data_IF_092779364076
#
_entry.id   IF_092779364076
#
_cell.length_a   1.000
_cell.length_b   1.000
_cell.length_c   1.000
_cell.angle_alpha   90.00
_cell.angle_beta   90.00
_cell.angle_gamma   90.00
#
_symmetry.space_group_name_H-M   'P 1'
#
loop_
_entity.id
_entity.type
_entity.pdbx_description
1 polymer ?
#
# COMPACT_ATOMS: atom_id res chain seq x y z
N UNK A 1 -69.43 -3.56 -5.64
CA UNK A 1 -69.69 -3.66 -4.17
C UNK A 1 -68.38 -3.55 -3.65
N UNK A 2 -67.94 -4.16 -2.22
CA UNK A 2 -66.62 -4.02 -1.47
C UNK A 2 -65.61 -5.12 -1.85
N UNK A 3 -66.29 -6.34 -2.76
CA UNK A 3 -65.82 -7.16 -3.10
C UNK A 3 -64.78 -6.83 -4.10
N UNK A 4 -65.55 -5.86 -5.26
CA UNK A 4 -64.99 -5.67 -6.02
C UNK A 4 -63.45 -4.76 -6.00
N UNK A 5 -64.00 -3.62 -5.24
CA UNK A 5 -62.85 -2.68 -5.06
C UNK A 5 -61.82 -3.55 -4.34
N UNK A 6 -62.34 -4.55 -3.49
CA UNK A 6 -60.83 -5.31 -2.68
C UNK A 6 -60.09 -6.41 -3.76
N UNK A 7 -60.71 -7.36 -5.06
CA UNK A 7 -60.26 -7.28 -5.65
C UNK A 7 -59.38 -6.32 -7.11
N UNK A 8 -59.70 -5.27 -6.75
CA UNK A 8 -58.85 -4.15 -7.80
C UNK A 8 -57.72 -3.67 -6.80
N UNK A 9 -58.09 -3.20 -5.82
CA UNK A 9 -56.79 -3.09 -4.74
C UNK A 9 -55.76 -4.17 -5.16
N UNK A 10 -56.11 -5.40 -4.65
CA UNK A 10 -55.37 -6.58 -4.85
C UNK A 10 -54.13 -6.83 -6.05
N UNK A 11 -55.15 -6.45 -7.58
CA UNK A 11 -54.29 -6.38 -8.25
C UNK A 11 -53.54 -4.87 -8.28
N UNK A 12 -54.14 -3.85 -7.97
CA UNK A 12 -52.73 -2.57 -8.12
C UNK A 12 -51.78 -2.90 -7.20
N UNK A 13 -51.98 -3.60 -6.08
CA UNK A 13 -50.81 -4.17 -5.03
C UNK A 13 -49.80 -5.04 -6.00
N UNK A 14 -50.46 -6.04 -6.51
CA UNK A 14 -49.80 -7.09 -7.28
C UNK A 14 -48.83 -6.32 -8.54
N UNK A 15 -49.25 -5.14 -8.73
CA UNK A 15 -48.57 -4.78 -10.06
C UNK A 15 -47.31 -4.06 -9.06
N UNK A 16 -47.68 -3.39 -8.22
CA UNK A 16 -47.01 -2.18 -7.52
C UNK A 16 -45.66 -2.95 -6.93
N UNK A 17 -45.96 -4.10 -6.72
CA UNK A 17 -45.19 -5.17 -5.87
C UNK A 17 -44.05 -5.55 -6.61
N UNK A 18 -44.45 -5.65 -8.05
CA UNK A 18 -44.29 -6.58 -9.12
C UNK A 18 -42.57 -5.14 -9.69
N UNK A 19 -43.86 -4.24 -10.05
CA UNK A 19 -42.74 -2.59 -10.13
C UNK A 19 -41.86 -2.33 -9.58
N UNK A 20 -41.94 -2.30 -7.86
CA UNK A 20 -41.09 -2.25 -6.82
C UNK A 20 -39.91 -3.38 -7.27
N UNK A 21 -39.73 -4.82 -7.02
CA UNK A 21 -39.23 -5.57 -7.21
C UNK A 21 -38.14 -4.96 -8.54
N UNK A 22 -38.67 -5.17 -9.77
CA UNK A 22 -37.79 -4.37 -10.99
C UNK A 22 -36.93 -3.44 -10.72
N UNK A 23 -37.80 -1.98 -9.75
CA UNK A 23 -36.44 -0.71 -9.41
C UNK A 23 -35.78 -1.47 -8.41
N UNK A 24 -35.91 -2.59 -7.27
CA UNK A 24 -34.79 -2.67 -6.63
C UNK A 24 -33.90 -3.89 -7.52
N UNK A 25 -34.08 -4.05 -8.60
CA UNK A 25 -32.87 -4.64 -8.97
C UNK A 25 -32.47 -3.86 -10.04
N UNK A 26 -32.68 -3.12 -10.76
CA UNK A 26 -32.18 -1.86 -11.22
C UNK A 26 -31.29 -0.98 -10.34
N UNK A 27 -32.07 -0.63 -9.35
CA UNK A 27 -31.19 0.12 -8.22
C UNK A 27 -29.91 -0.47 -8.11
N UNK A 28 -29.73 -1.92 -8.16
CA UNK A 28 -28.71 -2.72 -7.85
C UNK A 28 -27.88 -2.98 -8.78
N UNK A 29 -28.40 -3.13 -9.83
CA UNK A 29 -27.27 -3.21 -11.42
C UNK A 29 -26.66 -1.80 -11.37
N UNK A 30 -27.28 -0.54 -11.40
CA UNK A 30 -26.82 0.67 -11.27
C UNK A 30 -25.62 0.93 -10.17
N UNK A 31 -25.84 0.47 -8.70
CA UNK A 31 -25.26 0.53 -7.89
C UNK A 31 -24.14 0.10 -8.11
N UNK A 32 -24.43 -0.94 -8.58
CA UNK A 32 -22.67 -2.17 -9.27
C UNK A 32 -21.90 -1.41 -9.67
N UNK A 33 -22.34 -1.08 -11.30
CA UNK A 33 -21.91 -0.11 -12.04
C UNK A 33 -21.42 1.13 -11.95
N UNK A 34 -21.89 2.10 -10.87
CA UNK A 34 -21.24 3.03 -10.57
C UNK A 34 -20.23 3.14 -9.48
N UNK A 35 -20.25 2.06 -8.93
CA UNK A 35 -19.23 1.99 -7.75
C UNK A 35 -18.21 1.25 -9.15
N UNK A 36 -18.67 0.40 -9.92
CA UNK A 36 -16.97 0.11 -10.77
C UNK A 36 -16.58 1.01 -11.73
N UNK A 37 -17.04 1.78 -11.86
CA UNK A 37 -16.78 3.51 -12.37
C UNK A 37 -16.30 4.59 -11.57
N UNK A 38 -16.55 4.26 -10.40
CA UNK A 38 -16.03 5.30 -9.04
C UNK A 38 -14.85 4.88 -9.11
N UNK A 39 -14.36 3.60 -9.02
CA UNK A 39 -12.83 2.99 -8.66
C UNK A 39 -11.97 3.11 -9.57
N UNK A 40 -12.31 3.53 -10.85
CA UNK A 40 -11.43 3.37 -12.11
C UNK A 40 -10.84 5.37 -11.83
N UNK A 41 -12.21 6.10 -11.12
CA UNK A 41 -11.85 7.58 -11.47
C UNK A 41 -10.23 7.74 -10.33
N UNK A 42 -9.24 8.83 -10.91
CA UNK A 42 -8.33 9.15 -10.21
C UNK A 42 -8.56 10.38 -8.96
N UNK A 43 -8.18 9.73 -7.46
CA UNK A 43 -8.21 10.86 -6.43
C UNK A 43 -7.90 12.42 -7.48
N UNK A 44 -8.31 13.68 -6.86
CA UNK A 44 -7.57 14.73 -6.96
C UNK A 44 -6.04 14.95 -6.33
N UNK A 45 -5.30 15.51 -7.29
CA UNK A 45 -4.06 15.90 -6.73
C UNK A 45 -4.29 17.38 -6.31
N UNK A 46 -3.06 17.71 -5.13
CA UNK A 46 -2.78 18.80 -4.78
C UNK A 46 -1.78 19.45 -5.98
N UNK A 47 -2.29 20.77 -6.08
CA UNK A 47 -1.87 21.82 -7.14
C UNK A 47 -0.63 21.57 -7.06
N UNK A 48 0.68 21.32 -5.90
CA UNK A 48 1.50 21.43 -5.31
C UNK A 48 2.52 20.49 -6.37
N UNK A 49 1.59 19.38 -7.09
CA UNK A 49 2.51 18.30 -7.63
C UNK A 49 2.79 18.81 -9.37
N UNK A 50 4.31 18.09 -9.42
CA UNK A 50 4.46 18.61 -11.01
C UNK A 50 3.60 17.81 -11.73
N UNK A 51 3.74 18.68 -12.92
CA UNK A 51 3.23 18.07 -14.20
C UNK A 51 4.32 17.54 -14.92
N UNK A 52 4.37 16.34 -15.80
CA UNK A 52 5.56 15.85 -16.56
C UNK A 52 5.41 14.65 -17.39
N UNK A 53 6.29 13.89 -18.40
CA UNK A 53 5.39 12.95 -18.95
C UNK A 53 5.78 11.75 -18.62
N UNK A 54 6.94 11.51 -17.31
CA UNK A 54 7.26 10.15 -16.55
C UNK A 54 8.24 10.75 -15.32
N UNK A 55 8.84 9.26 -14.97
CA UNK A 55 9.34 9.86 -13.83
C UNK A 55 10.96 10.57 -13.54
N UNK A 56 11.45 10.76 -14.86
CA UNK A 56 12.70 11.39 -15.40
C UNK A 56 12.46 12.58 -14.90
N UNK A 57 11.36 13.57 -14.91
CA UNK A 57 10.77 14.43 -14.64
C UNK A 57 10.14 15.01 -13.18
N UNK A 58 10.69 14.34 -12.29
CA UNK A 58 10.33 13.80 -10.47
C UNK A 58 11.01 15.11 -10.10
N UNK A 59 10.83 16.20 -9.23
CA UNK A 59 11.34 17.45 -9.18
C UNK A 59 12.36 17.02 -7.64
N UNK A 60 13.46 17.57 -8.06
CA UNK A 60 14.38 17.52 -6.64
C UNK A 60 13.56 18.64 -5.45
N UNK A 61 13.43 18.29 -4.56
CA UNK A 61 12.86 19.18 -3.45
C UNK A 61 14.24 20.06 -2.39
N UNK A 62 14.66 18.68 -2.17
CA UNK A 62 15.62 19.13 -0.83
C UNK A 62 16.87 17.74 -0.69
N UNK A 63 17.87 18.40 -0.19
CA UNK A 63 19.14 17.26 0.09
C UNK A 63 19.53 17.23 1.34
N UNK A 64 19.68 16.26 2.03
CA UNK A 64 20.17 15.94 3.61
C UNK A 64 21.34 15.53 3.70
N UNK A 65 22.02 16.30 3.95
CA UNK A 65 23.49 15.76 3.84
C UNK A 65 24.57 15.50 2.70
N UNK A 66 25.84 15.12 2.41
CA UNK A 66 26.55 15.35 1.85
C UNK A 66 27.24 13.95 1.63
N UNK A 67 26.34 12.95 0.19
CA UNK A 67 27.30 11.55 -0.05
C UNK A 67 28.35 11.79 -0.37
N UNK A 68 29.28 10.67 0.13
CA UNK A 68 30.60 10.51 0.34
C UNK A 68 30.95 9.54 -0.93
N UNK A 69 31.40 10.33 -2.11
CA UNK A 69 32.05 9.05 -3.17
C UNK A 69 32.81 8.75 -3.03
N UNK A 70 33.26 7.55 -3.17
CA UNK A 70 34.88 6.78 -2.88
C UNK A 70 35.41 6.86 -4.45
N UNK A 71 36.79 7.10 -4.21
CA UNK A 71 37.78 6.82 -5.21
C UNK A 71 38.14 5.42 -6.08
N UNK A 72 37.35 4.49 -5.37
CA UNK A 72 37.01 2.92 -6.03
C UNK A 72 35.48 2.65 -6.51
N UNK A 73 35.75 2.07 -7.25
CA UNK A 73 34.73 1.32 -7.85
C UNK A 73 33.53 0.77 -6.52
N UNK A 74 32.36 1.06 -6.50
CA UNK A 74 31.25 0.54 -5.88
C UNK A 74 31.08 -1.04 -6.03
N UNK A 75 31.06 -2.10 -5.26
CA UNK A 75 30.61 -3.27 -5.55
C UNK A 75 29.11 -3.07 -5.57
N UNK A 76 28.43 -4.23 -6.47
CA UNK A 76 26.83 -4.18 -6.67
C UNK A 76 26.56 -4.79 -5.07
N UNK A 77 25.12 -4.64 -4.62
CA UNK A 77 25.17 -5.08 -3.02
C UNK A 77 25.04 -6.69 -2.92
N UNK A 78 24.53 -7.54 -4.06
CA UNK A 78 25.16 -8.61 -3.68
C UNK A 78 26.16 -9.08 -4.04
N UNK A 79 27.51 -8.80 -4.14
CA UNK A 79 28.48 -8.54 -4.24
C UNK A 79 28.92 -8.52 -2.90
N UNK A 80 28.69 -7.40 -2.56
CA UNK A 80 28.89 -7.54 -1.41
C UNK A 80 28.44 -8.27 -0.01
N UNK A 81 26.69 -8.69 -0.30
CA UNK A 81 26.30 -9.69 0.53
C UNK A 81 27.11 -11.40 0.35
N UNK A 82 27.65 -11.05 -0.55
CA UNK A 82 28.27 -12.79 -1.11
C UNK A 82 29.96 -12.86 -0.56
N UNK A 83 30.37 -11.39 -0.08
CA UNK A 83 31.83 -11.28 0.52
C UNK A 83 31.46 -11.51 1.99
N UNK A 84 30.25 -11.71 2.23
CA UNK A 84 30.06 -11.90 4.17
C UNK A 84 29.56 -13.03 4.21
N UNK A 85 29.18 -13.77 2.76
CA UNK A 85 28.38 -15.04 2.80
C UNK A 85 26.89 -15.05 3.69
N UNK A 86 26.54 -13.57 3.22
CA UNK A 86 25.05 -13.51 3.65
C UNK A 86 24.07 -12.98 3.18
N UNK A 87 24.33 -14.14 1.65
CA UNK A 87 22.85 -14.07 0.60
C UNK A 87 23.05 -15.57 0.10
N UNK A 88 21.91 -15.73 -0.33
CA UNK A 88 21.72 -17.19 -0.98
C UNK A 88 20.84 -17.03 -1.80
N UNK A 89 21.13 -17.17 -3.17
CA UNK A 89 20.16 -16.70 -3.96
C UNK A 89 19.74 -18.00 -5.09
N UNK A 90 20.61 -18.80 -5.28
CA UNK A 90 20.52 -19.79 -5.45
C UNK A 90 19.97 -20.73 -5.19
N UNK A 91 20.28 -20.60 -3.85
CA UNK A 91 19.16 -21.93 -3.07
C UNK A 91 17.51 -21.26 -2.84
N UNK A 92 17.28 -20.11 -2.95
CA UNK A 92 16.18 -19.42 -2.99
C UNK A 92 15.26 -19.90 -4.17
N UNK A 93 16.25 -19.56 -5.77
CA UNK A 93 15.34 -20.11 -6.53
C UNK A 93 15.41 -21.24 -6.36
N UNK A 94 15.56 -22.74 -5.92
CA UNK A 94 15.52 -23.81 -6.12
C UNK A 94 14.05 -24.38 -5.08
N UNK A 95 14.11 -23.20 -4.14
CA UNK A 95 12.83 -23.24 -3.31
C UNK A 95 11.48 -22.51 -3.73
N UNK A 96 11.87 -21.19 -3.67
CA UNK A 96 10.80 -20.11 -4.14
C UNK A 96 10.53 -19.97 -6.09
N UNK A 97 11.61 -20.20 -7.19
CA UNK A 97 11.59 -19.00 -7.85
C UNK A 97 12.56 -18.01 -7.90
N UNK A 98 12.52 -17.18 -8.91
CA UNK A 98 13.39 -15.83 -8.83
C UNK A 98 12.68 -14.93 -8.20
N UNK A 99 13.51 -13.84 -7.60
CA UNK A 99 12.91 -13.11 -7.19
C UNK A 99 12.45 -13.10 -5.39
N UNK A 100 13.16 -14.04 -5.07
CA UNK A 100 13.31 -14.49 -3.83
C UNK A 100 14.67 -14.68 -3.16
N UNK A 101 14.86 -14.61 -1.69
CA UNK A 101 16.32 -14.65 -1.41
C UNK A 101 16.48 -15.60 0.37
N UNK A 102 17.40 -15.77 0.48
CA UNK A 102 18.41 -16.11 1.96
C UNK A 102 18.67 -15.11 1.94
N UNK A 103 18.85 -14.54 3.23
CA UNK A 103 19.88 -13.42 3.96
C UNK A 103 20.35 -14.74 5.22
N UNK A 104 21.62 -14.30 5.34
CA UNK A 104 22.47 -15.25 6.20
C UNK A 104 23.36 -14.33 7.38
N UNK A 105 23.66 -15.03 8.26
CA UNK A 105 24.84 -14.56 9.27
C UNK A 105 24.02 -13.14 9.46
N UNK A 106 25.28 -12.09 9.75
CA UNK A 106 25.48 -10.93 9.80
C UNK A 106 24.73 -9.70 8.97
N UNK A 107 24.55 -10.35 7.67
CA UNK A 107 23.68 -9.57 6.93
C UNK A 107 22.45 -9.79 7.38
N UNK A 108 21.69 -10.72 7.52
CA UNK A 108 20.54 -11.45 7.80
C UNK A 108 20.22 -10.45 9.50
N UNK A 109 21.24 -10.47 10.03
CA UNK A 109 21.07 -9.75 11.81
C UNK A 109 20.93 -8.16 11.44
N UNK A 110 22.03 -7.78 10.37
CA UNK A 110 21.76 -6.28 10.25
C UNK A 110 20.24 -5.95 10.00
N UNK A 111 20.22 -6.61 8.41
CA UNK A 111 18.66 -6.64 8.07
C UNK A 111 17.24 -6.41 9.58
N UNK A 112 17.83 -7.41 9.94
CA UNK A 112 16.58 -6.96 11.22
C UNK A 112 16.63 -6.08 12.32
N UNK A 113 18.12 -5.50 12.47
CA UNK A 113 18.30 -4.49 13.28
C UNK A 113 18.00 -2.93 12.47
N UNK A 114 18.49 -2.76 11.45
CA UNK A 114 17.66 -1.73 10.54
C UNK A 114 15.97 -1.81 10.93
N UNK A 115 15.18 -2.83 10.95
CA UNK A 115 13.86 -2.85 10.89
C UNK A 115 13.29 -2.65 12.03
N UNK A 116 14.23 -3.22 13.18
CA UNK A 116 14.13 -3.34 14.68
C UNK A 116 14.23 -1.48 15.27
N UNK A 117 15.01 -1.08 14.77
CA UNK A 117 15.35 0.53 14.69
C UNK A 117 14.57 1.23 14.15
N UNK A 118 13.95 1.08 13.27
CA UNK A 118 12.91 1.44 12.74
C UNK A 118 11.32 1.55 13.21
N UNK A 119 11.02 0.16 13.55
CA UNK A 119 9.92 0.20 14.71
C UNK A 119 10.19 1.37 15.77
N UNK A 120 10.93 1.17 16.85
CA UNK A 120 11.10 1.99 17.89
C UNK A 120 11.45 3.32 17.42
N UNK A 121 12.11 3.75 16.31
CA UNK A 121 12.58 5.53 15.96
C UNK A 121 10.82 5.48 15.98
N UNK A 122 9.96 5.07 15.07
CA UNK A 122 8.57 5.50 15.50
C UNK A 122 7.71 5.52 16.59
N UNK A 123 7.87 4.73 17.70
CA UNK A 123 7.20 4.42 18.46
C UNK A 123 7.75 5.50 19.52
N UNK A 124 9.38 6.13 19.22
CA UNK A 124 9.44 7.27 20.11
C UNK A 124 9.14 8.47 19.31
N UNK A 125 8.75 8.49 18.33
CA UNK A 125 7.84 9.69 17.85
C UNK A 125 6.07 9.76 18.07
N UNK A 126 6.02 9.27 18.79
CA UNK A 126 4.61 8.98 19.21
C UNK A 126 3.64 8.14 18.31
N UNK A 127 3.53 7.15 17.67
CA UNK A 127 3.30 6.12 16.85
C UNK A 127 2.98 5.12 17.72
N UNK A 128 1.67 4.78 17.38
CA UNK A 128 1.48 2.95 18.38
C UNK A 128 1.74 2.38 17.48
N UNK A 129 2.16 1.51 17.59
CA UNK A 129 2.86 -0.07 17.18
C UNK A 129 1.63 -0.90 16.83
N UNK A 130 1.45 -1.63 15.93
CA UNK A 130 0.59 -2.75 15.65
C UNK A 130 1.15 -3.83 15.27
N UNK A 131 0.54 -4.79 15.01
CA UNK A 131 0.84 -6.31 14.42
C UNK A 131 -0.50 -6.70 13.70
N UNK A 132 -0.78 -6.18 12.55
CA UNK A 132 -1.59 -6.15 11.64
C UNK A 132 -1.77 -7.77 11.19
N UNK A 133 -2.90 -8.24 10.82
CA UNK A 133 -2.94 -9.55 9.60
C UNK A 133 -2.46 -9.34 8.49
N UNK A 134 -1.55 -10.42 8.12
CA UNK A 134 -1.06 -10.35 6.71
C UNK A 134 -1.87 -11.10 5.87
N UNK A 135 -2.89 -11.27 6.05
CA UNK A 135 -3.55 -11.83 4.54
C UNK A 135 -5.17 -11.09 4.75
N UNK A 136 -5.78 -10.35 4.20
CA UNK A 136 -6.65 -9.72 3.78
C UNK A 136 -7.88 -10.14 3.31
N UNK A 137 -8.94 -10.00 2.97
CA UNK A 137 -10.07 -9.84 2.32
C UNK A 137 -10.22 -9.01 0.80
N UNK A 138 -10.89 -9.74 0.11
CA UNK A 138 -10.79 -8.89 -1.30
C UNK A 138 -11.93 -7.61 -1.17
N UNK A 139 -12.80 -7.67 -0.08
CA UNK A 139 -13.15 -5.91 0.22
C UNK A 139 -12.71 -4.92 0.98
N UNK A 140 -11.29 -5.69 1.60
CA UNK A 140 -10.32 -4.68 2.17
C UNK A 140 -9.18 -3.88 1.14
N UNK A 141 -8.79 -5.23 0.10
CA UNK A 141 -8.37 -4.99 -0.97
C UNK A 141 -8.43 -3.67 -1.65
N UNK A 142 -10.05 -3.28 -2.11
CA UNK A 142 -10.67 -2.40 -3.07
C UNK A 142 -11.14 -1.67 -2.08
N UNK A 143 -11.13 -1.27 -1.09
CA UNK A 143 -10.79 0.02 -0.18
C UNK A 143 -9.53 0.96 -0.93
N UNK A 144 -8.60 0.24 -1.10
CA UNK A 144 -7.03 0.75 -1.40
C UNK A 144 -6.63 0.69 -2.79
N UNK A 145 -7.35 -0.15 -3.33
CA UNK A 145 -6.67 -0.20 -5.00
C UNK A 145 -7.82 -0.98 -5.73
N UNK A 146 -7.85 -0.67 -7.06
CA UNK A 146 -8.46 -1.20 -8.03
C UNK A 146 -8.44 -2.46 -7.95
N UNK A 147 -9.31 -3.23 -8.85
CA UNK A 147 -9.10 -4.57 -8.86
C UNK A 147 -8.27 -4.92 -10.33
N UNK A 148 -8.49 -4.41 -11.01
CA UNK A 148 -6.85 -4.52 -12.02
C UNK A 148 -5.87 -4.49 -11.31
N UNK A 149 -5.42 -3.82 -10.81
CA UNK A 149 -3.96 -3.50 -9.71
C UNK A 149 -4.25 -5.06 -8.88
N UNK A 150 -4.65 -5.04 -8.29
CA UNK A 150 -5.21 -6.00 -7.26
C UNK A 150 -5.22 -7.25 -7.90
N UNK A 151 -5.25 -7.94 -8.88
CA UNK A 151 -5.19 -9.17 -9.68
C UNK A 151 -3.66 -8.80 -10.27
N UNK A 152 -3.25 -8.32 -10.73
CA UNK A 152 -1.77 -7.84 -11.39
C UNK A 152 -0.77 -8.05 -9.98
N UNK A 153 -1.09 -7.62 -9.13
CA UNK A 153 0.09 -7.44 -8.11
C UNK A 153 0.21 -8.33 -6.47
N UNK A 154 -1.45 -8.91 -6.60
CA UNK A 154 -1.49 -9.36 -5.07
C UNK A 154 -1.64 -10.90 -5.03
N UNK A 155 -1.20 -12.12 -3.78
CA UNK A 155 -1.27 -13.11 -4.29
C UNK A 155 -2.42 -13.43 -3.48
N UNK A 156 -3.41 -14.42 -4.60
CA UNK A 156 -4.53 -14.69 -3.85
C UNK A 156 -4.11 -16.18 -2.92
N UNK A 157 -4.92 -16.85 -2.25
CA UNK A 157 -5.09 -17.61 -1.46
C UNK A 157 -6.05 -18.56 -2.37
N UNK A 158 -5.62 -20.00 -3.08
CA UNK A 158 -6.87 -20.78 -3.66
C UNK A 158 -7.62 -21.38 -2.55
N UNK A 159 -9.06 -21.56 -2.92
CA UNK A 159 -10.09 -21.41 -2.63
C UNK A 159 -10.73 -21.08 -1.00
N UNK A 160 -9.97 -19.66 -1.11
CA UNK A 160 -10.18 -18.50 0.08
C UNK A 160 -10.69 -17.28 -0.59
N UNK A 161 -11.39 -16.14 0.31
CA UNK A 161 -11.44 -14.73 -0.32
C UNK A 161 -10.08 -14.37 0.56
N UNK A 162 -9.46 -14.60 0.39
CA UNK A 162 -7.61 -14.40 1.24
C UNK A 162 -6.75 -13.60 0.16
N UNK A 163 -6.30 -12.71 0.53
CA UNK A 163 -5.14 -12.05 -0.05
C UNK A 163 -3.56 -11.89 0.42
N UNK A 164 -2.27 -11.67 0.02
CA UNK A 164 -1.38 -11.74 0.82
C UNK A 164 -0.89 -10.34 0.62
N UNK A 165 -0.84 -9.82 2.05
CA UNK A 165 -0.71 -8.06 1.80
C UNK A 165 0.71 -7.93 1.30
N UNK A 166 0.22 -6.66 0.17
CA UNK A 166 1.50 -6.23 -0.31
C UNK A 166 2.15 -4.84 0.31
N UNK A 167 1.66 -3.86 1.63
CA UNK A 167 1.86 -3.60 2.60
C UNK A 167 0.70 -3.27 3.66
N UNK A 168 1.40 -3.24 4.87
CA UNK A 168 0.70 -3.24 5.95
C UNK A 168 -0.34 -2.15 6.31
N UNK A 169 -0.38 -0.92 5.09
CA UNK A 169 -1.27 -0.15 4.91
C UNK A 169 -2.20 -0.73 4.81
N UNK A 170 -2.51 -1.26 4.38
CA UNK A 170 -3.84 -2.26 3.53
C UNK A 170 -4.67 -2.64 5.01
N UNK A 171 -4.20 -3.31 5.54
CA UNK A 171 -4.25 -3.94 6.98
C UNK A 171 -4.57 -2.85 7.70
N UNK A 172 -4.22 -2.12 8.66
CA UNK A 172 -4.03 -0.80 8.89
C UNK A 172 -5.34 0.64 8.53
N UNK A 173 -5.41 0.74 7.21
CA UNK A 173 -6.75 1.49 6.81
C UNK A 173 -8.16 0.32 7.01
N UNK A 174 -8.14 -0.79 6.56
CA UNK A 174 -8.85 -1.67 7.10
C UNK A 174 -9.48 -1.76 8.20
N UNK A 175 -8.81 -1.29 9.15
CA UNK A 175 -8.78 -1.45 10.65
C UNK A 175 -10.05 -0.71 10.73
N UNK A 176 -10.08 0.00 10.32
CA UNK A 176 -11.42 1.61 10.01
C UNK A 176 -12.13 1.19 9.31
N UNK A 177 -12.48 0.36 8.59
CA UNK A 177 -13.84 -0.32 7.81
C UNK A 177 -14.48 -0.12 8.75
N UNK A 178 -16.32 0.51 8.36
CA UNK A 178 -17.46 0.97 8.48
C UNK A 178 -17.34 1.49 10.21
N UNK A 179 -16.02 2.12 10.56
CA UNK A 179 -16.10 3.24 11.70
C UNK A 179 -16.53 4.39 11.53
N UNK A 180 -17.24 4.98 12.43
CA UNK A 180 -16.80 6.42 12.65
C UNK A 180 -15.76 6.65 14.05
N UNK A 181 -14.76 7.43 13.89
CA UNK A 181 -14.27 7.85 14.80
C UNK A 181 -14.64 8.80 15.40
N UNK A 182 -14.80 9.21 16.44
CA UNK A 182 -15.05 10.40 17.52
C UNK A 182 -13.78 11.35 17.04
N UNK A 183 -14.13 12.65 16.66
CA UNK A 183 -13.48 13.73 16.62
C UNK A 183 -11.87 13.63 17.51
N UNK A 184 -12.22 13.75 19.18
CA UNK A 184 -11.83 13.31 19.88
C UNK A 184 -10.24 12.72 19.78
N UNK A 185 -10.51 11.57 19.35
CA UNK A 185 -9.82 10.32 19.10
C UNK A 185 -9.04 10.54 18.04
N UNK A 186 -8.85 11.68 17.11
CA UNK A 186 -7.48 11.84 16.38
C UNK A 186 -6.74 12.90 16.65
N UNK A 187 -5.46 12.78 16.23
CA UNK A 187 -5.60 12.03 14.98
C UNK A 187 -4.90 10.22 15.35
N UNK A 188 -5.42 9.50 14.43
CA UNK A 188 -4.79 7.94 14.77
C UNK A 188 -3.61 7.87 14.17
N UNK A 189 -2.10 7.80 15.22
CA UNK A 189 -0.62 8.07 14.59
C UNK A 189 -0.39 6.10 14.91
N UNK A 190 -0.20 5.52 13.83
CA UNK A 190 -0.45 4.10 13.40
C UNK A 190 1.26 3.65 12.89
N UNK A 191 2.19 2.58 13.05
CA UNK A 191 3.04 2.26 12.65
C UNK A 191 3.30 0.33 12.81
N UNK A 192 3.47 0.21 11.88
CA UNK A 192 3.76 -1.38 11.35
C UNK A 192 4.49 -1.70 10.92
N UNK A 193 5.58 -2.92 11.21
CA UNK A 193 6.03 -4.22 10.52
C UNK A 193 5.41 -4.85 9.88
N UNK A 194 5.61 -5.41 8.62
CA UNK A 194 4.96 -6.69 8.14
C UNK A 194 6.22 -7.31 7.19
N UNK A 195 6.13 -8.25 6.55
CA UNK A 195 6.34 -9.02 5.45
C UNK A 195 5.75 -8.30 4.00
N UNK A 196 5.96 -8.21 3.01
CA UNK A 196 5.51 -7.81 1.98
C UNK A 196 5.38 -8.60 1.12
N UNK A 197 4.33 -8.96 0.10
CA UNK A 197 4.07 -9.85 -1.13
C UNK A 197 3.37 -9.11 -2.64
N UNK A 198 4.21 -9.32 -3.39
CA UNK A 198 4.24 -8.93 -4.60
C UNK A 198 4.18 -9.39 -5.67
N UNK A 199 3.70 -9.56 -7.03
CA UNK A 199 3.75 -10.50 -8.05
C UNK A 199 4.77 -9.70 -8.77
N UNK A 200 5.13 -8.70 -8.78
CA UNK A 200 6.32 -7.72 -9.84
C UNK A 200 5.90 -8.14 -11.05
N UNK A 201 4.68 -8.02 -11.81
CA UNK A 201 4.93 -8.24 -13.29
C UNK A 201 5.30 -6.67 -13.77
N UNK A 202 6.17 -7.01 -14.73
CA UNK A 202 6.62 -5.60 -15.37
C UNK A 202 8.13 -5.47 -14.96
N UNK A 203 8.75 -5.65 -13.82
CA UNK A 203 9.63 -5.14 -13.75
C UNK A 203 11.08 -6.05 -15.07
N UNK A 204 11.96 -4.93 -15.16
CA UNK A 204 12.57 -5.37 -16.60
C UNK A 204 13.98 -4.77 -16.43
N UNK A 205 15.18 -5.45 -16.82
CA UNK A 205 16.26 -5.22 -16.93
C UNK A 205 17.22 -5.18 -15.38
N UNK A 206 17.84 -3.97 -15.38
CA UNK A 206 18.70 -3.68 -13.56
C UNK A 206 17.70 -3.65 -12.72
N UNK A 207 16.55 -4.07 -12.84
CA UNK A 207 15.53 -4.35 -11.74
C UNK A 207 15.51 -5.24 -11.03
N UNK A 208 15.92 -6.35 -11.82
CA UNK A 208 15.35 -7.94 -12.04
C UNK A 208 17.05 -8.41 -11.02
N UNK A 209 18.08 -7.64 -11.17
CA UNK A 209 19.32 -8.07 -10.54
C UNK A 209 19.06 -7.71 -9.00
N UNK A 210 19.66 -8.99 -8.59
CA UNK A 210 19.74 -8.85 -6.89
C UNK A 210 18.46 -8.80 -5.99
N UNK A 211 18.59 -7.89 -4.83
CA UNK A 211 17.25 -8.02 -4.28
C UNK A 211 16.51 -6.58 -4.11
N UNK A 212 16.95 -6.04 -5.70
CA UNK A 212 16.41 -4.46 -5.70
C UNK A 212 14.92 -4.77 -5.50
N UNK A 213 14.16 -5.54 -7.13
CA UNK A 213 12.48 -5.65 -6.98
C UNK A 213 12.13 -6.98 -6.66
N UNK A 214 11.74 -7.39 -5.55
CA UNK A 214 11.75 -9.44 -5.10
C UNK A 214 10.00 -9.51 -4.86
N UNK A 215 9.51 -11.03 -5.19
CA UNK A 215 8.48 -11.05 -4.60
C UNK A 215 7.78 -10.84 -3.39
N UNK A 216 8.94 -11.18 -2.17
CA UNK A 216 8.87 -11.01 -0.80
C UNK A 216 9.84 -10.00 -0.16
N UNK A 217 9.55 -9.17 0.76
CA UNK A 217 10.72 -8.12 1.13
C UNK A 217 10.10 -7.61 2.66
N UNK A 218 10.34 -6.78 3.68
CA UNK A 218 9.87 -6.24 4.72
C UNK A 218 10.15 -4.73 4.76
N UNK A 219 9.00 -4.62 5.05
CA UNK A 219 8.49 -3.00 5.50
C UNK A 219 7.65 -2.52 6.50
N UNK A 220 8.49 -1.45 7.41
CA UNK A 220 7.77 -0.50 8.39
C UNK A 220 7.31 0.41 7.78
N UNK A 221 5.60 0.90 8.20
CA UNK A 221 4.94 1.48 7.42
C UNK A 221 4.70 2.49 8.59
N UNK A 222 4.07 3.85 7.98
CA UNK A 222 3.45 4.60 8.99
C UNK A 222 2.04 5.19 8.17
N UNK A 223 1.06 4.77 9.54
CA UNK A 223 -0.54 5.60 8.85
C UNK A 223 -0.78 6.39 9.91
N UNK A 224 -1.53 7.44 8.91
CA UNK A 224 -2.20 8.70 10.12
C UNK A 224 -3.47 8.75 9.57
N UNK A 225 -4.78 8.40 10.49
CA UNK A 225 -5.92 8.95 10.20
C UNK A 225 -6.27 10.40 11.25
N UNK A 226 -6.29 11.14 10.30
CA UNK A 226 -6.39 12.75 10.77
C UNK A 226 -7.81 13.53 10.19
N UNK A 227 -8.02 14.35 10.66
CA UNK A 227 -9.04 15.83 9.94
C UNK A 227 -8.35 16.00 8.42
N UNK A 228 -9.35 15.94 7.64
CA UNK A 228 -8.90 16.51 6.31
C UNK A 228 -8.37 17.97 6.37
N UNK A 229 -8.56 18.77 6.75
CA UNK A 229 -7.40 20.09 6.87
C UNK A 229 -6.34 20.09 7.71
N UNK A 230 -5.88 18.58 7.95
CA UNK A 230 -4.63 18.06 8.76
C UNK A 230 -4.00 17.38 7.87
N UNK A 231 -4.47 16.69 7.33
CA UNK A 231 -3.59 15.97 5.88
C UNK A 231 -2.06 16.51 5.37
N UNK A 232 -2.25 17.60 5.01
CA UNK A 232 -0.85 18.24 4.36
C UNK A 232 0.10 18.35 5.70
N UNK A 233 -0.53 18.69 6.73
CA UNK A 233 0.58 18.84 8.20
C UNK A 233 1.32 17.83 8.20
N UNK A 234 0.10 16.36 8.33
CA UNK A 234 0.81 14.95 8.58
C UNK A 234 1.74 14.54 7.40
N UNK A 235 0.99 15.05 6.19
CA UNK A 235 2.16 13.94 4.77
C UNK A 235 3.39 14.99 5.40
N UNK A 236 3.87 16.43 5.50
CA UNK A 236 5.07 17.12 5.77
C UNK A 236 5.93 16.16 7.03
N UNK A 237 5.23 15.67 7.91
CA UNK A 237 5.49 15.14 9.38
C UNK A 237 5.69 13.63 8.84
N UNK A 238 5.57 12.81 8.02
CA UNK A 238 5.72 11.55 7.73
C UNK A 238 6.77 11.84 6.57
N UNK A 239 6.97 12.55 5.67
CA UNK A 239 7.97 12.98 5.31
C UNK A 239 9.74 13.33 5.72
N UNK A 240 9.33 13.67 6.90
CA UNK A 240 10.34 14.89 7.47
C UNK A 240 10.73 13.22 8.82
N UNK A 241 9.81 12.40 8.96
CA UNK A 241 10.23 11.58 9.99
C UNK A 241 11.21 10.19 9.10
N UNK A 242 10.89 9.86 7.87
CA UNK A 242 11.67 9.31 7.17
C UNK A 242 12.94 9.96 6.42
N UNK A 243 12.78 11.34 6.42
CA UNK A 243 14.54 11.77 6.12
C UNK A 243 15.24 11.67 7.55
N UNK A 244 14.75 11.75 8.12
CA UNK A 244 15.25 11.70 9.89
C UNK A 244 15.53 10.27 10.67
N UNK A 245 14.95 9.21 9.96
CA UNK A 245 15.16 7.89 10.29
C UNK A 245 16.37 7.56 9.69
N UNK A 246 16.75 7.94 7.85
CA UNK A 246 18.40 7.92 7.64
C UNK A 246 19.05 8.27 7.66
N UNK A 247 18.75 10.04 8.08
CA UNK A 247 19.54 10.52 8.78
C UNK A 247 20.34 10.61 9.95
N UNK A 248 19.75 9.34 11.00
CA UNK A 248 19.92 8.91 11.77
C UNK A 248 20.93 7.69 11.81
N UNK A 249 21.64 7.25 10.67
CA UNK A 249 21.98 6.34 10.50
C UNK A 249 23.22 6.98 8.97
N UNK A 250 23.41 7.92 9.69
CA UNK A 250 24.36 9.09 8.38
C UNK A 250 24.05 8.63 6.95
N UNK A 251 22.68 8.69 7.08
CA UNK A 251 23.03 7.96 5.09
C UNK A 251 21.92 9.45 4.50
N UNK A 252 22.82 10.09 3.81
CA UNK A 252 22.41 11.13 2.88
C UNK A 252 21.08 10.85 1.98
N UNK A 253 20.18 12.01 2.06
CA UNK A 253 19.14 12.04 1.54
C UNK A 253 18.75 12.76 0.33
N UNK A 254 18.02 12.86 -0.70
CA UNK A 254 17.80 13.56 -2.10
C UNK A 254 16.11 13.49 -1.76
N UNK A 255 15.09 14.02 -1.64
CA UNK A 255 13.99 13.88 -1.50
C UNK A 255 13.53 14.23 -2.87
N UNK A 256 12.74 13.87 -3.56
CA UNK A 256 11.41 14.11 -4.64
C UNK A 256 10.14 14.45 -4.48
N UNK A 257 9.62 15.62 -5.16
CA UNK A 257 8.65 15.58 -5.60
C UNK A 257 7.86 14.62 -6.95
N UNK A 258 7.27 13.42 -7.07
CA UNK A 258 7.12 12.76 -7.73
C UNK A 258 5.75 13.44 -8.69
N UNK A 259 5.92 13.57 -9.92
CA UNK A 259 4.78 13.18 -10.52
C UNK A 259 3.35 12.18 -10.55
N UNK A 260 2.53 12.80 -10.68
CA UNK A 260 0.89 11.75 -10.35
C UNK A 260 0.95 11.28 -12.21
N UNK A 261 1.60 9.86 -12.05
CA UNK A 261 1.87 9.38 -13.37
C UNK A 261 0.07 8.87 -14.08
N UNK A 262 -0.99 8.97 -12.85
CA UNK A 262 -2.41 8.67 -13.21
C UNK A 262 -3.15 9.93 -13.88
N UNK A 263 -2.38 11.08 -14.08
CA UNK A 263 -3.26 12.38 -14.24
C UNK A 263 -2.48 12.40 -15.28
N UNK A 264 -1.30 11.99 -16.36
CA UNK A 264 -0.59 12.16 -17.60
C UNK A 264 -1.17 11.69 -18.53
#
# INVERSE_FOLDING_TARGET
GKKEEAEELKKQVAEQSARLSELEEQEKDLGERILKIMMTIPNIIDPSVPIGKDDSENVEIERFGEPVVPDFEIPYHTEIMEKFNGIDLDSARKVAGNGFYYLMGDIARLHSAVIAYARDFMIDRGFTYCVPPFMIRSDVVTGVMSFAEMDAMMYKIEGEDLYLIGTSEHSMIGKFIDQIIPEEELPKTLTSYSPCFRKEKGAHGIEERGVYRIHQFEKQEMVVVCKPEESKMWYDKLWQNTVDFFRSMDIPVRTLECLSLIHI
#
